data_IF_856195968428
#
_entry.id   IF_856195968428
#
_cell.length_a   1.000
_cell.length_b   1.000
_cell.length_c   1.000
_cell.angle_alpha   90.00
_cell.angle_beta   90.00
_cell.angle_gamma   90.00
#
_symmetry.space_group_name_H-M   'P 1'
#
loop_
_entity.id
_entity.type
_entity.pdbx_description
1 polymer ?
#
# COMPACT_ATOMS: atom_id res chain seq x y z
N UNK A 1 13.20 11.96 0.42
CA UNK A 1 13.51 12.05 2.11
C UNK A 1 13.64 13.49 2.07
N UNK A 2 13.72 14.71 1.80
CA UNK A 2 13.33 16.22 2.07
C UNK A 2 11.73 16.88 2.68
N UNK A 3 11.02 15.72 1.21
CA UNK A 3 9.76 15.68 0.90
C UNK A 3 9.23 14.88 2.16
N UNK A 4 9.59 13.64 2.57
CA UNK A 4 9.19 12.81 3.69
C UNK A 4 8.97 13.84 5.02
N UNK A 5 10.47 14.31 5.03
CA UNK A 5 10.69 14.92 6.46
C UNK A 5 9.61 16.38 6.77
N UNK A 6 9.39 17.07 5.19
CA UNK A 6 8.13 18.34 5.40
C UNK A 6 6.78 17.73 5.93
N UNK A 7 6.64 16.38 5.16
CA UNK A 7 5.32 15.89 5.37
C UNK A 7 5.43 15.98 6.30
N UNK A 8 6.41 15.36 7.29
CA UNK A 8 5.78 14.36 8.86
C UNK A 8 5.70 16.15 9.53
N UNK A 9 6.55 17.45 9.17
CA UNK A 9 6.34 18.61 9.92
C UNK A 9 4.85 19.37 9.61
N UNK A 10 4.24 18.97 8.29
CA UNK A 10 3.19 19.69 8.33
C UNK A 10 2.22 19.09 8.62
N UNK A 11 2.26 17.62 9.23
CA UNK A 11 1.62 16.51 10.29
C UNK A 11 1.75 16.45 11.19
N UNK A 12 2.58 17.05 11.87
CA UNK A 12 2.99 17.36 13.20
C UNK A 12 3.49 16.34 13.94
N UNK A 13 4.53 15.34 13.53
CA UNK A 13 5.03 14.35 13.70
C UNK A 13 6.34 13.79 13.19
N UNK A 14 7.35 15.34 13.67
CA UNK A 14 8.36 15.15 13.60
C UNK A 14 9.84 14.69 13.96
N UNK A 15 9.05 13.84 15.70
CA UNK A 15 9.76 12.92 16.44
C UNK A 15 9.66 11.53 16.13
N UNK A 16 8.53 11.41 15.09
CA UNK A 16 8.24 10.02 14.18
C UNK A 16 9.28 9.60 13.41
N UNK A 17 10.01 10.64 12.69
CA UNK A 17 10.38 10.86 12.11
C UNK A 17 12.03 11.18 11.85
N UNK A 18 12.58 11.10 12.79
CA UNK A 18 13.78 12.03 13.66
C UNK A 18 14.96 11.98 13.04
N UNK A 19 16.39 12.75 13.62
CA UNK A 19 17.54 12.18 12.64
C UNK A 19 18.19 11.31 13.29
N UNK A 20 17.96 10.75 13.75
CA UNK A 20 18.22 9.06 14.78
C UNK A 20 17.83 8.29 13.74
N UNK A 21 16.17 8.27 13.21
CA UNK A 21 15.77 7.08 12.57
C UNK A 21 16.01 7.59 11.23
N UNK A 22 16.72 8.54 10.66
CA UNK A 22 17.26 8.79 9.47
C UNK A 22 18.84 7.98 9.19
N UNK A 23 19.38 8.47 10.35
CA UNK A 23 20.44 7.87 10.71
C UNK A 23 20.70 6.57 10.58
N UNK A 24 19.99 5.51 11.04
CA UNK A 24 19.36 4.32 10.95
C UNK A 24 18.85 3.40 10.07
N UNK A 25 18.32 4.36 8.89
CA UNK A 25 17.73 3.91 7.94
C UNK A 25 19.08 4.36 6.77
N UNK A 26 19.94 5.12 7.08
CA UNK A 26 20.79 5.20 5.91
C UNK A 26 21.98 4.10 5.97
N UNK A 27 22.55 3.66 7.29
CA UNK A 27 23.28 2.71 7.85
C UNK A 27 22.75 1.34 7.35
N UNK A 28 21.34 0.93 7.60
CA UNK A 28 21.44 0.23 7.20
C UNK A 28 20.47 -0.10 5.82
N UNK A 29 20.74 0.76 4.64
CA UNK A 29 20.14 0.64 3.15
C UNK A 29 20.23 -0.93 2.82
N UNK A 30 21.23 -1.31 2.83
CA UNK A 30 21.64 -2.74 2.14
C UNK A 30 21.27 -3.87 3.15
N UNK A 31 20.09 -4.09 4.30
CA UNK A 31 20.16 -5.00 4.86
C UNK A 31 18.42 -4.55 5.19
N UNK A 32 17.36 -5.67 4.82
CA UNK A 32 16.75 -5.28 4.24
C UNK A 32 15.55 -5.89 5.31
N UNK A 33 16.11 -6.73 5.81
CA UNK A 33 15.66 -6.80 7.48
C UNK A 33 15.02 -5.96 8.55
N UNK A 34 16.31 -5.28 8.17
CA UNK A 34 16.87 -3.68 9.02
C UNK A 34 16.04 -2.87 8.75
N UNK A 35 15.61 -2.21 7.72
CA UNK A 35 14.96 -1.55 6.87
C UNK A 35 13.61 -1.44 7.28
N UNK A 36 13.41 -2.95 6.90
CA UNK A 36 11.45 -3.35 7.54
C UNK A 36 11.33 -2.93 9.16
N UNK A 37 12.23 -3.21 9.99
CA UNK A 37 12.35 -2.88 11.33
C UNK A 37 12.20 -1.71 11.34
N UNK A 38 13.03 -0.71 11.20
CA UNK A 38 13.23 0.41 11.27
C UNK A 38 11.85 1.25 11.01
N UNK A 39 11.10 0.90 9.47
CA UNK A 39 10.30 1.17 9.08
C UNK A 39 8.82 0.60 9.93
N UNK A 40 8.59 0.00 10.00
CA UNK A 40 7.24 -0.57 11.06
C UNK A 40 7.57 0.04 12.24
N UNK A 41 8.67 0.65 12.78
CA UNK A 41 8.86 1.14 14.38
C UNK A 41 8.42 2.86 13.76
N UNK A 42 8.93 3.20 13.37
CA UNK A 42 8.53 4.86 13.05
C UNK A 42 7.03 4.56 12.49
N UNK A 43 6.17 3.53 11.82
CA UNK A 43 5.02 3.36 11.40
C UNK A 43 4.02 3.34 12.81
N UNK A 44 4.69 2.50 13.63
CA UNK A 44 3.91 1.96 14.86
C UNK A 44 3.91 3.27 15.85
N UNK A 45 5.21 4.18 15.94
CA UNK A 45 5.34 5.50 16.55
C UNK A 45 4.08 6.64 16.18
N UNK A 46 4.33 6.53 14.88
CA UNK A 46 3.39 7.89 13.75
C UNK A 46 2.56 7.03 14.44
N UNK A 47 1.50 6.24 14.14
CA UNK A 47 0.03 5.67 14.54
C UNK A 47 -0.06 5.85 15.76
N UNK A 48 0.57 5.77 16.76
CA UNK A 48 0.20 5.82 18.63
C UNK A 48 0.33 7.32 18.37
N UNK A 49 1.05 8.20 18.16
CA UNK A 49 1.18 9.89 18.38
C UNK A 49 -0.25 9.86 17.96
N UNK A 50 -0.87 9.82 16.59
CA UNK A 50 -2.07 10.32 15.41
C UNK A 50 -2.98 10.04 16.33
N UNK A 51 -3.06 8.62 17.08
CA UNK A 51 -4.22 7.96 17.95
C UNK A 51 -4.31 8.60 19.46
N UNK A 52 -3.25 9.08 19.83
CA UNK A 52 -3.25 9.90 21.45
C UNK A 52 -3.83 11.35 21.00
N UNK A 53 -3.49 11.65 19.69
CA UNK A 53 -4.06 12.94 19.46
C UNK A 53 -5.37 13.36 19.12
N UNK A 54 -6.50 12.17 19.04
CA UNK A 54 -7.28 12.17 18.63
C UNK A 54 -7.45 12.73 17.18
N UNK A 55 -6.54 12.07 16.51
CA UNK A 55 -6.12 12.27 14.68
C UNK A 55 -6.11 11.19 14.02
N UNK A 56 -6.77 10.09 14.56
CA UNK A 56 -7.21 9.09 13.37
C UNK A 56 -7.66 9.11 12.68
N UNK A 57 -8.10 9.73 11.81
CA UNK A 57 -8.52 9.88 10.82
C UNK A 57 -7.27 10.40 9.28
N UNK A 58 -6.19 10.55 10.34
CA UNK A 58 -4.85 11.55 9.70
C UNK A 58 -4.15 10.34 9.33
N UNK A 59 -4.22 9.11 10.49
CA UNK A 59 -3.72 7.62 10.01
C UNK A 59 -4.35 6.75 8.96
N UNK A 60 -5.50 7.05 8.61
CA UNK A 60 -6.22 6.48 7.36
C UNK A 60 -5.38 7.01 6.35
N UNK A 61 -5.25 8.19 6.29
CA UNK A 61 -4.57 9.14 5.49
C UNK A 61 -2.98 8.39 4.92
N UNK A 62 -2.63 8.32 5.96
CA UNK A 62 -1.07 8.14 6.17
C UNK A 62 -1.15 6.45 5.34
N UNK A 63 -1.98 5.58 5.61
CA UNK A 63 -2.08 4.04 5.18
C UNK A 63 -2.48 4.49 3.73
N UNK A 64 -3.17 4.99 3.22
CA UNK A 64 -4.49 5.31 2.39
C UNK A 64 -2.77 5.52 0.70
N UNK A 65 -2.28 6.84 1.29
CA UNK A 65 -1.20 7.36 0.47
C UNK A 65 0.12 6.17 0.62
N UNK A 66 0.20 5.77 1.72
CA UNK A 66 1.55 4.87 1.36
C UNK A 66 0.90 3.55 0.68
N UNK A 67 0.23 2.92 0.42
CA UNK A 67 -0.64 1.90 -0.05
C UNK A 67 -0.12 2.07 -1.80
N UNK A 68 -0.98 4.21 -1.78
CA UNK A 68 -1.40 4.45 -3.17
C UNK A 68 0.56 4.75 -4.11
N UNK A 69 1.30 5.00 -3.34
CA UNK A 69 2.75 5.11 -3.48
C UNK A 69 3.51 3.09 -3.84
N UNK A 70 3.18 2.49 -2.79
CA UNK A 70 3.22 1.00 -3.30
C UNK A 70 2.87 0.72 -4.46
N UNK A 71 1.74 0.90 -4.63
CA UNK A 71 0.99 0.47 -5.97
C UNK A 71 1.87 0.88 -6.97
N UNK A 72 1.89 2.79 -6.96
CA UNK A 72 2.39 2.84 -7.84
C UNK A 72 4.13 2.45 -8.63
N UNK A 73 4.67 1.88 -7.09
CA UNK A 73 5.99 1.93 -7.62
C UNK A 73 6.10 0.47 -7.80
N UNK A 74 5.31 -0.69 -7.62
CA UNK A 74 4.94 -2.00 -8.06
C UNK A 74 4.67 -1.93 -9.86
N UNK A 75 3.68 -1.39 -10.19
CA UNK A 75 3.00 -0.59 -11.59
C UNK A 75 3.79 0.10 -12.39
N UNK A 76 5.15 0.93 -11.94
CA UNK A 76 6.22 1.61 -12.65
C UNK A 76 7.51 0.53 -12.72
N UNK A 77 7.63 -0.84 -12.07
CA UNK A 77 8.54 -1.48 -12.64
C UNK A 77 7.87 -3.19 -13.05
N UNK A 78 6.39 -2.57 -13.34
CA UNK A 78 5.98 -3.83 -14.09
C UNK A 78 6.58 -3.59 -15.58
N UNK A 79 6.74 -5.29 -16.06
CA UNK A 79 7.07 -5.29 -17.18
C UNK A 79 6.67 -6.83 -18.00
N UNK A 80 5.94 -6.22 -19.38
CA UNK A 80 5.31 -7.41 -19.94
C UNK A 80 5.93 -8.78 -19.19
N UNK A 81 4.75 -10.14 -19.48
CA UNK A 81 5.23 -11.44 -18.88
C UNK A 81 6.11 -11.33 -17.53
N UNK A 82 6.43 -10.62 -17.18
CA UNK A 82 6.02 -10.43 -15.33
C UNK A 82 4.88 -11.09 -14.43
N UNK A 83 4.74 -12.50 -14.69
CA UNK A 83 3.54 -12.72 -13.79
C UNK A 83 3.37 -12.90 -12.88
N UNK A 84 5.19 -12.80 -11.45
CA UNK A 84 5.25 -12.58 -10.76
C UNK A 84 4.21 -11.18 -9.87
N UNK A 85 4.98 -10.26 -10.67
CA UNK A 85 4.53 -8.80 -10.45
C UNK A 85 3.02 -8.46 -10.54
N UNK A 86 2.39 -8.83 -11.83
CA UNK A 86 1.05 -8.43 -12.58
C UNK A 86 0.19 -9.69 -11.43
N UNK A 87 0.73 -10.78 -10.55
CA UNK A 87 0.19 -11.32 -9.62
C UNK A 87 -0.53 -10.65 -8.56
N UNK A 88 0.70 -9.93 -8.07
CA UNK A 88 0.95 -8.44 -6.69
C UNK A 88 -0.37 -7.98 -7.75
N UNK A 89 -0.56 -6.84 -8.59
CA UNK A 89 -1.15 -5.93 -8.42
C UNK A 89 -2.26 -6.43 -8.54
N UNK A 90 -2.83 -7.33 -9.50
CA UNK A 90 -3.80 -7.63 -9.40
C UNK A 90 -4.45 -8.10 -7.71
N UNK A 91 -3.71 -8.77 -7.17
CA UNK A 91 -4.12 -9.03 -5.94
C UNK A 91 -4.74 -7.54 -4.98
N UNK A 92 -3.69 -6.40 -5.17
CA UNK A 92 -4.55 -5.16 -4.58
C UNK A 92 -5.70 -4.30 -4.72
N UNK A 93 -6.18 -5.44 -5.85
CA UNK A 93 -8.15 -5.56 -5.20
C UNK A 93 -8.52 -5.73 -4.12
N UNK A 94 -8.09 -6.69 -3.74
CA UNK A 94 -8.63 -7.17 -2.13
C UNK A 94 -8.06 -6.14 -1.38
N UNK A 95 -6.80 -5.30 -1.25
CA UNK A 95 -6.65 -4.73 -0.09
C UNK A 95 -7.26 -3.27 -0.25
N UNK A 96 -7.33 -2.97 -1.66
CA UNK A 96 -8.20 -1.95 -1.84
C UNK A 96 -9.48 -1.46 -1.08
N UNK A 97 -10.13 -3.26 -1.83
CA UNK A 97 -11.52 -3.36 -0.32
C UNK A 97 -11.79 -3.22 1.07
N UNK A 98 -10.07 -3.84 1.63
CA UNK A 98 -9.63 -3.65 2.71
C UNK A 98 -9.46 -2.12 3.08
N UNK A 99 -9.27 -1.21 2.61
CA UNK A 99 -8.69 0.09 2.56
C UNK A 99 -9.63 0.42 2.43
N UNK A 100 -10.87 0.64 1.43
CA UNK A 100 -11.95 1.71 1.39
C UNK A 100 -12.62 1.34 2.55
N UNK A 101 -12.61 -0.26 3.34
CA UNK A 101 -13.48 -0.47 4.79
C UNK A 101 -13.15 0.33 5.79
N UNK A 102 -11.60 0.59 5.51
CA UNK A 102 -11.17 1.55 6.70
C UNK A 102 -11.34 2.85 6.28
N UNK A 103 -11.58 3.54 5.11
CA UNK A 103 -11.67 4.63 5.36
C UNK A 103 -12.78 5.58 5.42
N UNK A 104 -13.94 4.60 5.09
CA UNK A 104 -15.45 4.36 5.41
C UNK A 104 -15.80 4.82 6.94
N UNK A 105 -14.87 4.20 7.97
CA UNK A 105 -15.41 4.47 9.30
C UNK A 105 -15.24 5.73 9.86
N UNK A 106 -14.11 7.03 8.98
CA UNK A 106 -14.00 8.15 8.98
C UNK A 106 -14.63 9.22 8.25
N UNK A 107 -15.67 8.71 7.04
CA UNK A 107 -15.99 9.54 6.01
C UNK A 107 -16.79 10.88 6.33
N UNK A 108 -17.01 10.73 7.61
CA UNK A 108 -17.99 12.35 7.75
C UNK A 108 -17.35 13.68 7.72
N UNK A 109 -15.66 12.84 8.03
CA UNK A 109 -14.43 14.21 8.18
C UNK A 109 -14.41 14.99 6.38
N UNK A 110 -14.64 15.93 6.43
CA UNK A 110 -14.23 16.55 4.92
C UNK A 110 -13.04 16.51 4.40
N UNK A 111 -12.01 16.28 5.15
CA UNK A 111 -10.56 16.05 4.62
C UNK A 111 -10.23 14.78 4.08
N UNK A 112 -11.27 13.94 4.33
CA UNK A 112 -11.52 12.49 3.75
C UNK A 112 -11.82 12.33 2.26
N UNK A 113 -12.83 13.20 1.86
CA UNK A 113 -13.63 12.97 1.14
C UNK A 113 -13.14 12.83 -0.72
N UNK A 114 -12.49 13.52 -0.68
CA UNK A 114 -11.25 13.88 -2.08
C UNK A 114 -10.45 12.26 -2.49
N UNK A 115 -9.79 12.25 -1.00
CA UNK A 115 -9.49 11.03 -1.00
C UNK A 115 -10.14 9.54 -1.30
N UNK A 116 -11.33 9.52 -0.56
CA UNK A 116 -12.13 8.28 -0.61
C UNK A 116 -12.47 8.34 -2.42
N UNK A 117 -12.76 9.26 -3.16
CA UNK A 117 -13.45 9.53 -4.11
C UNK A 117 -12.45 8.72 -5.53
N UNK A 118 -11.30 9.40 -4.55
CA UNK A 118 -10.15 9.04 -5.85
C UNK A 118 -10.29 7.58 -5.58
N UNK A 119 -10.10 6.85 -4.62
CA UNK A 119 -9.84 5.15 -4.02
C UNK A 119 -10.83 4.62 -4.85
N UNK A 120 -12.56 5.17 -4.87
CA UNK A 120 -13.46 4.46 -5.18
C UNK A 120 -13.36 4.61 -6.74
N UNK A 121 -12.89 5.64 -7.70
CA UNK A 121 -12.39 5.70 -8.82
C UNK A 121 -11.15 4.70 -9.53
N UNK A 122 -10.00 4.15 -8.44
CA UNK A 122 -9.37 3.41 -8.54
C UNK A 122 -9.99 2.13 -8.34
N UNK A 123 -11.04 1.40 -8.16
CA UNK A 123 -11.82 0.44 -7.16
C UNK A 123 -12.67 -0.12 -8.69
N UNK A 124 -13.30 0.89 -9.22
CA UNK A 124 -14.36 0.98 -10.36
C UNK A 124 -13.08 0.58 -11.73
N UNK A 125 -11.62 0.89 -11.77
CA UNK A 125 -10.44 0.33 -12.85
C UNK A 125 -10.15 -1.01 -12.00
N UNK A 126 -10.24 -1.66 -11.22
CA UNK A 126 -10.10 -2.91 -10.76
C UNK A 126 -11.17 -3.95 -11.01
N UNK A 127 -12.45 -3.37 -11.37
CA UNK A 127 -13.80 -4.24 -11.69
C UNK A 127 -13.72 -5.23 -13.13
N UNK A 128 -12.64 -4.11 -13.92
CA UNK A 128 -12.73 -5.39 -15.07
C UNK A 128 -11.25 -6.19 -14.99
N UNK A 129 -10.69 -6.18 -13.74
CA UNK A 129 -9.98 -7.26 -13.17
C UNK A 129 -10.53 -8.39 -12.73
N UNK A 130 -10.53 -9.75 -13.62
CA UNK A 130 -11.02 -11.33 -13.20
C UNK A 130 -10.01 -11.77 -12.51
N UNK A 131 -10.39 -12.13 -10.83
CA UNK A 131 -9.42 -13.11 -9.98
C UNK A 131 -10.30 -14.25 -10.02
N UNK A 132 -9.96 -15.39 -9.97
CA UNK A 132 -10.34 -16.52 -10.12
C UNK A 132 -9.12 -16.90 -8.85
N UNK A 133 -9.80 -17.17 -7.80
CA UNK A 133 -9.70 -17.83 -6.87
C UNK A 133 -9.45 -19.50 -7.04
N UNK A 134 -8.33 -19.59 -7.12
CA UNK A 134 -7.68 -21.47 -6.94
C UNK A 134 -8.61 -21.54 -5.90
N UNK A 135 -8.21 -22.78 -6.24
CA UNK A 135 -8.94 -23.92 -5.17
C UNK A 135 -7.61 -23.91 -3.87
N UNK A 136 -7.54 -23.75 -2.71
CA UNK A 136 -6.99 -24.16 -1.76
C UNK A 136 -6.63 -26.05 -1.68
N UNK A 137 -5.41 -26.44 -1.97
CA UNK A 137 -4.94 -27.19 -1.74
C UNK A 137 -4.19 -28.02 -0.84
N UNK A 138 -4.23 -28.79 0.32
CA UNK A 138 -3.48 -29.15 1.08
C UNK A 138 -2.38 -30.76 0.81
N UNK A 139 -1.44 -30.33 0.57
CA UNK A 139 -0.81 -31.78 0.58
C UNK A 139 0.79 -31.68 1.29
N UNK A 140 0.66 -33.04 1.49
CA UNK A 140 2.10 -33.27 2.13
C UNK A 140 3.36 -33.09 1.94
N UNK A 141 4.87 -32.23 1.78
CA UNK A 141 5.75 -32.47 1.11
C UNK A 141 6.23 -34.05 1.73
N UNK A 142 7.62 -33.87 0.93
CA UNK A 142 8.65 -35.32 1.43
C UNK A 142 8.92 -35.02 2.69
N UNK A 143 8.64 -34.14 3.91
CA UNK A 143 9.40 -34.36 5.12
C UNK A 143 8.02 -34.28 6.16
N UNK A 144 7.13 -34.62 5.33
CA UNK A 144 5.76 -34.37 6.11
C UNK A 144 4.91 -33.54 6.65
N UNK A 145 5.52 -32.08 6.22
CA UNK A 145 4.77 -31.28 6.60
C UNK A 145 3.79 -31.15 5.48
N UNK A 146 2.47 -30.49 6.00
CA UNK A 146 1.01 -30.05 5.55
C UNK A 146 1.20 -28.91 4.93
N UNK A 147 1.61 -29.05 3.59
CA UNK A 147 1.63 -27.74 2.74
C UNK A 147 0.33 -26.81 2.24
N UNK A 148 0.23 -25.61 2.60
CA UNK A 148 -1.48 -25.45 2.04
C UNK A 148 -0.93 -24.87 0.72
N UNK A 149 -0.86 -25.25 -0.74
CA UNK A 149 -0.76 -24.82 -2.03
C UNK A 149 -2.36 -24.12 -2.12
N UNK A 150 -2.30 -22.66 -2.63
CA UNK A 150 -2.99 -22.27 -3.56
C UNK A 150 -2.93 -21.55 -5.14
N UNK A 151 -3.32 -22.51 -6.11
CA UNK A 151 -3.09 -21.99 -7.22
C UNK A 151 -4.58 -21.16 -7.61
N UNK A 152 -3.90 -19.67 -7.37
CA UNK A 152 -4.81 -18.78 -7.75
C UNK A 152 -4.62 -18.06 -8.96
N UNK A 153 -5.31 -18.74 -9.76
CA UNK A 153 -5.09 -17.50 -11.21
C UNK A 153 -5.89 -16.77 -11.77
N UNK A 154 -4.87 -15.15 -11.91
CA UNK A 154 -5.71 -14.44 -12.53
C UNK A 154 -5.68 -14.12 -13.68
N UNK A 155 -6.27 -12.84 -14.56
CA UNK A 155 -6.41 -12.53 -15.64
C UNK A 155 -6.65 -11.43 -15.52
N UNK A 156 -5.29 -10.45 -15.30
CA UNK A 156 -4.94 -9.23 -15.54
C UNK A 156 -4.66 -9.43 -17.37
N UNK A 157 -4.73 -8.55 -18.18
CA UNK A 157 -4.59 -8.06 -19.03
C UNK A 157 -3.73 -7.05 -19.45
N UNK A 158 -2.96 -6.87 -20.09
CA UNK A 158 -1.76 -5.44 -20.23
C UNK A 158 -2.82 -4.11 -20.09
N UNK A 159 -3.77 -4.38 -20.95
CA UNK A 159 -4.69 -3.30 -20.63
C UNK A 159 -5.24 -2.72 -19.53
N UNK A 160 -5.30 -3.79 -18.51
CA UNK A 160 -5.74 -3.74 -16.94
C UNK A 160 -4.79 -2.89 -16.18
N UNK A 161 -3.45 -3.55 -16.25
CA UNK A 161 -2.14 -3.00 -15.80
C UNK A 161 -2.03 -1.36 -16.39
N UNK A 162 -2.20 -0.84 -17.43
CA UNK A 162 -1.70 0.25 -18.25
C UNK A 162 -2.78 1.05 -17.35
N UNK A 163 -4.45 0.68 -17.35
CA UNK A 163 -5.14 1.55 -17.15
C UNK A 163 -5.42 1.71 -15.50
N UNK A 164 -4.81 0.45 -14.68
CA UNK A 164 -4.35 1.09 -13.36
C UNK A 164 -3.33 1.94 -12.62
N UNK A 165 -1.85 1.97 -13.54
CA UNK A 165 -0.88 2.65 -13.61
C UNK A 165 -1.48 3.76 -14.28
N UNK A 166 -1.87 4.29 -15.43
CA UNK A 166 -2.60 5.71 -15.55
C UNK A 166 -3.30 6.00 -14.40
N UNK A 167 -4.30 5.23 -13.22
CA UNK A 167 -4.89 5.96 -12.86
C UNK A 167 -4.59 5.87 -10.78
N UNK A 168 -3.48 5.31 -10.71
CA UNK A 168 -2.73 5.72 -9.65
C UNK A 168 -1.90 6.79 -10.07
N UNK A 169 -1.29 7.67 -11.12
CA UNK A 169 0.03 8.16 -11.49
C UNK A 169 -0.90 9.44 -11.66
N UNK A 170 -2.53 9.79 -12.03
CA UNK A 170 -3.68 10.73 -11.51
C UNK A 170 -3.47 11.12 -9.99
N UNK A 171 -3.95 10.07 -9.65
CA UNK A 171 -4.17 10.67 -8.48
C UNK A 171 -3.05 10.76 -7.06
N UNK A 172 -1.74 9.96 -7.88
CA UNK A 172 -0.61 10.51 -7.07
C UNK A 172 -0.26 12.07 -7.73
N UNK A 173 -0.38 12.03 -8.66
CA UNK A 173 0.00 13.81 -8.96
C UNK A 173 -0.64 14.94 -8.69
N UNK A 174 -2.39 14.39 -7.94
CA UNK A 174 -3.37 15.47 -7.01
C UNK A 174 -2.37 15.49 -5.64
N UNK A 175 -1.80 14.91 -5.59
CA UNK A 175 -1.36 14.76 -4.05
C UNK A 175 0.48 15.24 -3.82
N UNK A 176 1.07 15.00 -4.68
CA UNK A 176 2.31 15.52 -4.87
C UNK A 176 2.61 17.04 -6.04
N UNK A 177 2.88 17.53 -5.16
CA UNK A 177 3.57 19.11 -5.83
C UNK A 177 4.82 18.98 -6.08
#
# INVERSE_FOLDING_TARGET
>A
MATAKKLAGELGVEDALDDGVYQRLNNNRDNRDSLLSIVSDSYRMLNRYLKENDREEISALVIAGGWVEGLYIACTHYTEGNEMLGKRIAEQKYVLSDLMGLMETYKETELLSDVIADLESLQSTYDSVELKKGKTETFKDESGTMVIGGSSSYSLSEEDVAAITAKVNEIRSNYIQ
#
